data_IF_441181151452
#
_entry.id   IF_441181151452
#
_cell.length_a   1.000
_cell.length_b   1.000
_cell.length_c   1.000
_cell.angle_alpha   90.00
_cell.angle_beta   90.00
_cell.angle_gamma   90.00
#
_symmetry.space_group_name_H-M   'P 1'
#
loop_
_entity.id
_entity.type
_entity.pdbx_description
1 polymer ?
#
# COMPACT_ATOMS: atom_id res chain seq x y z
N UNK A 1 1.50 0.48 -17.77
CA UNK A 1 0.41 1.16 -16.66
C UNK A 1 1.25 1.80 -16.32
N UNK A 2 0.99 3.63 -15.63
CA UNK A 2 1.92 3.74 -15.56
C UNK A 2 1.76 4.35 -14.08
N UNK A 3 1.88 4.38 -13.08
CA UNK A 3 1.65 4.66 -11.46
C UNK A 3 1.43 6.32 -11.40
N UNK A 4 0.88 7.20 -10.66
CA UNK A 4 0.78 8.56 -10.10
C UNK A 4 1.67 9.05 -9.57
N UNK A 5 2.50 10.00 -9.73
CA UNK A 5 3.15 10.65 -8.50
C UNK A 5 2.64 11.01 -7.11
N UNK A 6 2.83 10.41 -5.87
CA UNK A 6 2.16 10.59 -4.81
C UNK A 6 1.47 9.48 -4.02
N UNK A 7 0.71 8.61 -5.23
CA UNK A 7 -0.11 7.69 -4.96
C UNK A 7 0.31 6.59 -3.68
N UNK A 8 -0.36 5.91 -2.66
CA UNK A 8 -0.28 5.17 -1.90
C UNK A 8 0.08 3.99 -2.60
N UNK A 9 1.19 3.42 -1.93
CA UNK A 9 1.89 1.85 -2.43
C UNK A 9 2.12 0.70 -1.42
N UNK A 10 2.38 -0.10 -1.70
CA UNK A 10 2.31 -1.58 -0.40
C UNK A 10 3.53 -1.85 -0.88
N UNK A 11 4.61 -2.51 -0.33
CA UNK A 11 5.68 -3.02 -0.52
C UNK A 11 5.95 -4.48 0.27
N UNK A 12 5.75 -5.44 -0.36
CA UNK A 12 5.85 -6.71 -0.21
C UNK A 12 7.83 -7.06 0.98
N UNK A 13 7.20 -7.38 2.00
CA UNK A 13 8.55 -8.08 2.78
C UNK A 13 9.02 -9.38 2.25
N UNK A 14 10.15 -9.82 2.25
CA UNK A 14 10.40 -10.62 1.37
C UNK A 14 11.77 -11.44 2.57
N UNK A 15 10.66 -11.89 3.96
CA UNK A 15 11.01 -12.54 5.16
C UNK A 15 10.99 -13.90 4.94
N UNK A 16 11.81 -14.54 4.34
CA UNK A 16 11.63 -16.49 4.06
C UNK A 16 11.32 -17.24 5.05
N UNK A 17 11.20 -16.10 6.68
CA UNK A 17 10.83 -17.63 7.85
C UNK A 17 8.81 -17.40 8.07
N UNK A 18 8.55 -16.32 7.84
CA UNK A 18 7.14 -16.23 8.10
C UNK A 18 6.14 -16.09 6.80
N UNK A 19 4.76 -16.95 7.15
CA UNK A 19 3.48 -16.15 6.56
C UNK A 19 3.48 -15.01 7.05
N UNK A 20 3.83 -13.85 6.22
CA UNK A 20 3.37 -12.64 6.94
C UNK A 20 3.12 -11.67 5.72
N UNK A 21 1.80 -11.21 7.45
CA UNK A 21 0.67 -10.38 6.81
C UNK A 21 1.35 -9.19 6.58
N UNK A 22 2.59 -8.46 6.04
CA UNK A 22 3.78 -7.62 6.39
C UNK A 22 3.91 -6.91 4.94
N UNK A 23 3.00 -6.47 3.97
CA UNK A 23 2.99 -5.40 3.16
C UNK A 23 3.38 -4.05 3.65
N UNK A 24 4.46 -3.29 3.87
CA UNK A 24 4.69 -1.36 4.07
C UNK A 24 4.42 -0.67 3.07
N UNK A 25 3.45 0.36 3.92
CA UNK A 25 2.46 1.18 2.82
C UNK A 25 3.77 2.24 3.07
N UNK A 26 4.27 2.82 1.91
CA UNK A 26 4.78 3.87 1.15
C UNK A 26 3.98 4.83 0.37
N UNK A 27 4.71 5.62 -0.14
CA UNK A 27 4.16 7.31 -1.31
C UNK A 27 4.84 6.79 -2.39
N UNK A 28 4.09 6.26 -3.51
CA UNK A 28 4.84 6.35 -4.62
C UNK A 28 5.87 7.87 -5.44
N UNK A 29 6.91 7.76 -5.33
CA UNK A 29 7.87 8.99 -5.71
C UNK A 29 7.99 9.59 -7.13
N UNK A 30 8.18 7.78 -7.54
CA UNK A 30 8.62 7.59 -9.38
C UNK A 30 9.54 6.16 -9.55
N UNK A 31 9.41 6.12 -10.50
CA UNK A 31 10.95 5.21 -11.11
C UNK A 31 11.81 5.13 -10.74
N UNK A 32 12.79 4.09 -10.94
CA UNK A 32 14.17 4.49 -10.89
C UNK A 32 14.60 4.08 -12.53
N UNK A 33 16.11 5.01 -12.93
CA UNK A 33 15.70 4.63 -13.81
C UNK A 33 16.94 3.68 -14.75
N UNK A 34 17.71 2.76 -13.80
CA UNK A 34 18.66 2.17 -14.10
C UNK A 34 17.93 0.73 -13.26
N UNK A 35 17.04 0.26 -13.10
CA UNK A 35 16.24 -0.86 -12.22
C UNK A 35 14.68 -0.76 -12.85
N UNK A 36 13.88 -2.23 -12.55
CA UNK A 36 12.42 -2.46 -12.42
C UNK A 36 11.80 -1.95 -11.21
N UNK A 37 12.60 -0.86 -10.30
CA UNK A 37 12.41 -0.49 -9.12
C UNK A 37 11.56 0.62 -9.48
N UNK A 38 10.56 0.50 -7.97
CA UNK A 38 10.11 1.82 -8.09
C UNK A 38 11.00 2.63 -6.57
N UNK A 39 10.90 3.67 -6.33
CA UNK A 39 11.05 4.98 -5.62
C UNK A 39 9.97 4.98 -4.40
N UNK A 40 10.41 4.64 -3.43
CA UNK A 40 9.05 4.84 -2.21
C UNK A 40 9.12 5.70 -0.92
N UNK A 41 9.00 6.92 -0.66
CA UNK A 41 9.32 7.46 0.50
C UNK A 41 8.48 6.64 1.65
N UNK A 42 8.82 6.43 2.87
CA UNK A 42 8.32 5.80 4.15
C UNK A 42 8.17 7.29 4.98
N UNK A 43 7.52 7.93 5.96
CA UNK A 43 7.30 8.79 6.28
C UNK A 43 7.93 8.45 8.18
N UNK A 44 7.48 7.49 8.49
CA UNK A 44 7.96 6.88 9.38
C UNK A 44 9.33 6.47 9.61
N UNK A 45 10.34 6.54 8.27
CA UNK A 45 11.87 5.92 8.17
C UNK A 45 12.31 7.66 8.02
N UNK A 46 11.66 8.30 7.21
CA UNK A 46 11.57 9.63 6.48
C UNK A 46 12.97 9.21 5.40
N UNK A 47 12.82 8.51 4.58
CA UNK A 47 13.70 7.98 3.81
C UNK A 47 12.47 7.35 2.54
N UNK A 48 14.10 7.49 1.53
CA UNK A 48 13.42 7.06 -0.13
C UNK A 48 13.90 5.65 -0.01
N UNK A 49 13.43 5.04 -0.91
CA UNK A 49 13.94 3.53 -0.27
C UNK A 49 13.60 3.26 -2.01
N UNK A 50 13.99 1.92 -2.34
CA UNK A 50 13.63 1.31 -3.79
C UNK A 50 13.49 0.10 -3.63
N UNK A 51 12.36 -0.74 -4.19
CA UNK A 51 12.00 -2.22 -4.46
C UNK A 51 11.06 -2.29 -5.63
N UNK A 52 11.07 -3.28 -6.19
CA UNK A 52 10.61 -4.24 -7.19
C UNK A 52 9.29 -4.60 -7.20
N UNK A 53 9.18 -5.29 -5.75
CA UNK A 53 7.76 -5.55 -5.65
C UNK A 53 6.64 -5.17 -4.81
N UNK A 54 6.41 -4.23 -5.42
CA UNK A 54 5.17 -3.32 -4.79
C UNK A 54 3.63 -3.27 -5.62
N UNK A 55 2.76 -2.92 -4.55
CA UNK A 55 1.07 -3.00 -5.06
C UNK A 55 0.83 -1.42 -5.18
N UNK A 56 0.06 -1.26 -6.35
CA UNK A 56 -0.39 -0.20 -6.19
C UNK A 56 -2.08 -0.60 -6.10
N UNK A 57 -2.51 0.29 -5.41
CA UNK A 57 -4.19 -0.06 -5.53
C UNK A 57 -5.00 1.17 -7.24
N UNK A 58 -5.39 0.48 -7.39
CA UNK A 58 -6.23 1.94 -8.44
C UNK A 58 -7.39 2.07 -7.76
N UNK A 59 -8.43 3.05 -8.02
CA UNK A 59 -9.82 3.07 -7.68
C UNK A 59 -10.38 2.66 -8.61
N UNK A 60 -9.99 1.92 -9.78
CA UNK A 60 -11.24 1.15 -10.42
C UNK A 60 -10.47 0.25 -10.73
N UNK A 61 -10.65 -1.17 -10.84
CA UNK A 61 -10.78 -2.31 -11.30
C UNK A 61 -11.43 -2.94 -10.62
N UNK A 62 -12.18 -3.43 -10.97
CA UNK A 62 -13.05 -4.78 -10.23
C UNK A 62 -12.18 -6.40 -10.84
N UNK A 63 -10.87 -6.39 -10.09
CA UNK A 63 -10.58 -7.72 -10.22
C UNK A 63 -10.81 -8.56 -9.52
N UNK A 64 -11.56 -9.89 -9.76
CA UNK A 64 -12.20 -10.68 -9.14
C UNK A 64 -11.64 -10.88 -7.80
N UNK A 65 -12.73 -11.18 -7.13
CA UNK A 65 -12.10 -11.57 -5.66
C UNK A 65 -11.25 -13.09 -5.49
N UNK A 66 -10.01 -12.78 -4.67
CA UNK A 66 -9.85 -13.94 -4.11
C UNK A 66 -10.10 -13.98 -2.91
N UNK A 67 -11.16 -14.71 -2.05
CA UNK A 67 -11.51 -15.19 -0.95
C UNK A 67 -10.36 -15.42 0.11
N UNK A 68 -10.02 -13.55 1.10
CA UNK A 68 -9.72 -13.94 2.45
C UNK A 68 -10.89 -12.56 2.97
N UNK A 69 -11.33 -13.33 4.19
CA UNK A 69 -12.19 -12.76 4.93
C UNK A 69 -11.77 -11.58 5.72
N UNK A 70 -12.62 -10.54 5.63
CA UNK A 70 -12.15 -9.41 6.24
C UNK A 70 -12.35 -7.89 5.67
N UNK A 71 -13.00 -7.73 5.60
CA UNK A 71 -13.83 -6.42 4.44
C UNK A 71 -13.61 -5.34 5.93
N UNK A 72 -12.45 -4.69 5.46
CA UNK A 72 -11.75 -3.68 6.31
C UNK A 72 -12.63 -2.31 6.09
N UNK A 73 -13.32 -1.84 5.10
CA UNK A 73 -13.93 -0.99 4.78
C UNK A 73 -15.11 -0.30 5.62
N UNK A 74 -15.76 -1.42 6.17
CA UNK A 74 -16.21 -1.12 7.30
C UNK A 74 -15.85 -0.30 8.79
N UNK A 75 -14.23 -0.92 8.78
CA UNK A 75 -13.86 -0.59 10.48
C UNK A 75 -13.26 0.92 10.22
N UNK A 76 -13.02 1.83 8.76
CA UNK A 76 -12.44 2.83 8.66
C UNK A 76 -13.58 3.80 9.09
N UNK A 77 -14.90 3.28 8.47
CA UNK A 77 -15.84 4.25 8.15
C UNK A 77 -16.43 3.95 9.83
N UNK A 78 -16.36 3.43 10.83
CA UNK A 78 -16.50 2.76 12.13
C UNK A 78 -15.76 3.65 12.58
N UNK A 79 -14.16 4.09 13.11
CA UNK A 79 -13.30 4.97 13.66
C UNK A 79 -13.56 6.62 13.66
N UNK A 80 -14.19 6.84 12.32
CA UNK A 80 -14.43 8.05 11.94
C UNK A 80 -15.84 8.49 12.34
N UNK A 81 -17.10 7.87 12.01
CA UNK A 81 -18.14 7.87 13.05
C UNK A 81 -18.37 7.81 14.73
N UNK A 82 -17.45 9.31 15.11
CA UNK A 82 -17.88 9.18 16.57
C UNK A 82 -18.92 10.40 16.50
N UNK A 83 -20.35 9.33 17.11
CA UNK A 83 -21.55 10.45 17.48
C UNK A 83 -21.35 11.64 18.63
N UNK A 84 -21.59 12.57 18.06
CA UNK A 84 -21.98 13.68 19.51
C UNK A 84 -22.87 13.68 20.71
N UNK A 85 -22.19 12.71 21.93
CA UNK A 85 -23.16 12.80 23.00
C UNK A 85 -23.57 14.81 23.36
N UNK A 86 -25.22 14.74 23.27
CA UNK A 86 -26.05 15.67 23.43
C UNK A 86 -26.43 15.35 25.09
#
# INVERSE_FOLDING_TARGET
>A
NMNIFGSECYVYKQDEKKLDSRCEKGIFIGYDNYSPAYNEYYPKLEKVLKHSLVKFFTRDSAEGQTQTDGDMRNVIEIFEYTPKRD
#
